data_IF_153915284606
#
_entry.id   IF_153915284606
#
_cell.length_a   1.000
_cell.length_b   1.000
_cell.length_c   1.000
_cell.angle_alpha   90.00
_cell.angle_beta   90.00
_cell.angle_gamma   90.00
#
_symmetry.space_group_name_H-M   'P 1'
#
loop_
_entity.id
_entity.type
_entity.pdbx_description
1 polymer ?
#
# COMPACT_ATOMS: atom_id res chain seq x y z
N UNK A 1 -22.53 26.24 52.52
CA UNK A 1 -22.28 24.98 51.94
C UNK A 1 -22.38 24.90 50.48
N UNK A 2 -21.57 24.98 49.85
CA UNK A 2 -21.91 25.44 48.33
C UNK A 2 -20.78 24.00 47.49
N UNK A 3 -21.74 23.24 46.78
CA UNK A 3 -21.49 21.97 46.06
C UNK A 3 -19.56 22.54 45.10
N UNK A 4 -18.90 21.79 45.18
CA UNK A 4 -17.73 21.32 44.72
C UNK A 4 -17.87 20.73 43.12
N UNK A 5 -18.04 21.47 42.14
CA UNK A 5 -17.86 21.10 41.07
C UNK A 5 -16.68 20.43 40.63
N UNK A 6 -16.60 19.00 40.63
CA UNK A 6 -15.87 17.83 39.99
C UNK A 6 -15.65 18.16 38.75
N UNK A 7 -14.57 19.15 38.38
CA UNK A 7 -14.10 18.75 36.86
C UNK A 7 -13.40 17.69 36.73
N UNK A 8 -14.17 16.88 35.81
CA UNK A 8 -13.50 15.38 35.45
C UNK A 8 -12.76 15.82 34.12
N UNK A 9 -11.64 15.94 34.35
CA UNK A 9 -10.65 16.20 33.08
C UNK A 9 -10.60 15.48 31.91
N UNK A 10 -11.39 15.02 31.37
CA UNK A 10 -11.36 13.00 30.35
C UNK A 10 -10.04 13.41 29.65
N UNK A 11 -9.13 12.97 30.34
CA UNK A 11 -7.79 12.44 28.90
C UNK A 11 -8.40 11.37 28.11
N UNK A 12 -8.50 12.10 27.27
CA UNK A 12 -8.99 11.32 25.48
C UNK A 12 -6.91 10.65 25.53
N UNK A 13 -6.39 9.68 26.03
CA UNK A 13 -5.08 9.06 25.73
C UNK A 13 -5.25 8.60 24.47
N UNK A 14 -5.19 9.66 23.13
CA UNK A 14 -5.05 9.23 22.07
C UNK A 14 -3.51 8.45 22.08
N UNK A 15 -3.43 7.25 21.50
CA UNK A 15 -2.23 6.86 21.03
C UNK A 15 -2.06 5.32 20.56
N UNK A 16 -2.54 5.24 19.83
CA UNK A 16 -1.55 4.48 18.50
C UNK A 16 -1.50 4.28 17.11
N UNK A 17 -0.72 5.80 16.97
CA UNK A 17 -0.42 6.66 15.62
C UNK A 17 1.15 6.16 15.42
N UNK A 18 2.09 5.72 14.61
CA UNK A 18 3.18 6.19 14.66
C UNK A 18 3.49 7.19 15.23
N UNK A 19 4.93 7.86 15.18
CA UNK A 19 5.19 8.90 15.75
C UNK A 19 6.79 9.58 15.15
N UNK A 20 6.80 10.68 14.00
CA UNK A 20 6.15 11.32 13.44
C UNK A 20 5.35 10.00 12.30
N UNK A 21 4.34 10.27 11.88
CA UNK A 21 4.08 9.50 10.55
C UNK A 21 3.99 11.17 9.74
N UNK A 22 4.59 10.85 8.88
CA UNK A 22 4.71 11.93 7.68
C UNK A 22 3.53 12.27 6.78
N UNK A 23 3.18 11.01 6.52
CA UNK A 23 1.73 11.19 5.07
C UNK A 23 0.87 9.47 6.01
N UNK A 24 -0.37 10.28 6.20
CA UNK A 24 -1.30 9.40 6.48
C UNK A 24 -2.52 9.20 5.41
N UNK A 25 -1.80 7.66 4.92
CA UNK A 25 -3.18 6.80 3.53
C UNK A 25 -3.77 6.30 4.21
N UNK A 26 -4.01 6.16 5.61
CA UNK A 26 -5.49 5.27 5.61
C UNK A 26 -6.40 5.83 5.74
N UNK A 27 -7.76 5.54 4.93
CA UNK A 27 -8.63 6.63 4.83
C UNK A 27 -9.67 6.42 5.90
N UNK A 28 -9.74 7.60 6.09
CA UNK A 28 -11.01 7.93 7.25
C UNK A 28 -12.14 7.83 7.41
N UNK A 29 -13.04 7.31 7.75
CA UNK A 29 -14.70 6.44 7.66
C UNK A 29 -15.37 8.20 7.01
N UNK A 30 -14.73 9.29 7.00
CA UNK A 30 -15.50 10.39 6.62
C UNK A 30 -14.94 11.41 5.02
N UNK A 31 -14.05 9.90 4.60
CA UNK A 31 -13.69 10.47 3.11
C UNK A 31 -14.50 9.32 2.28
N UNK A 32 -15.07 9.90 1.08
CA UNK A 32 -16.25 9.35 0.19
C UNK A 32 -15.78 9.23 -1.45
N UNK A 33 -16.37 8.84 -1.77
CA UNK A 33 -16.31 8.85 -3.14
C UNK A 33 -16.35 10.05 -4.08
N UNK A 34 -16.92 11.31 -3.44
CA UNK A 34 -16.71 12.43 -3.96
C UNK A 34 -15.61 12.90 -3.88
N UNK A 35 -14.36 12.82 -3.07
CA UNK A 35 -13.41 13.05 -2.51
C UNK A 35 -12.21 12.22 -3.60
N UNK A 36 -12.61 10.89 -3.63
CA UNK A 36 -11.51 10.35 -4.23
C UNK A 36 -12.14 10.91 -6.28
N UNK A 37 -13.22 11.02 -6.18
CA UNK A 37 -13.46 11.63 -7.59
C UNK A 37 -12.73 12.93 -7.89
N UNK A 38 -12.82 13.78 -6.76
CA UNK A 38 -11.91 14.89 -6.77
C UNK A 38 -10.66 15.06 -6.49
N UNK A 39 -9.98 14.25 -6.74
CA UNK A 39 -8.23 13.99 -5.87
C UNK A 39 -7.92 14.57 -5.07
N UNK A 40 -8.55 14.63 -3.53
CA UNK A 40 -8.56 15.30 -2.35
C UNK A 40 -7.54 14.33 -2.07
N UNK A 41 -7.15 15.25 -0.38
CA UNK A 41 -6.13 14.65 -0.08
C UNK A 41 -6.70 13.70 0.79
N UNK A 42 -6.20 12.70 1.16
CA UNK A 42 -4.78 12.06 0.88
C UNK A 42 -4.14 11.86 -0.49
N UNK A 43 -5.44 11.68 -1.62
CA UNK A 43 -4.63 10.99 -2.39
C UNK A 43 -4.74 11.29 -3.91
N UNK A 44 -3.98 10.99 -4.76
CA UNK A 44 -4.05 11.35 -5.84
C UNK A 44 -4.58 10.82 -6.92
N UNK A 45 -5.98 10.52 -7.58
CA UNK A 45 -6.48 9.39 -8.12
C UNK A 45 -6.56 9.54 -9.97
N UNK A 46 -5.23 10.05 -10.07
CA UNK A 46 -5.85 10.22 -11.71
C UNK A 46 -5.44 9.22 -12.97
N UNK A 47 -4.43 7.86 -11.75
CA UNK A 47 -3.94 6.72 -13.02
C UNK A 47 -5.11 5.70 -12.65
N UNK A 48 -6.37 6.09 -13.72
CA UNK A 48 -7.56 5.21 -13.81
C UNK A 48 -7.78 5.00 -15.41
N UNK A 49 -8.90 4.27 -15.84
CA UNK A 49 -9.31 4.73 -16.96
C UNK A 49 -10.04 5.29 -17.22
N UNK A 50 -10.64 5.61 -18.52
CA UNK A 50 -12.21 6.94 -18.56
C UNK A 50 -13.11 7.03 -17.26
N UNK A 51 -13.67 6.25 -16.79
CA UNK A 51 -14.40 6.47 -15.78
C UNK A 51 -14.27 7.14 -14.44
N UNK A 52 -14.98 7.81 -13.86
CA UNK A 52 -14.89 8.23 -12.19
C UNK A 52 -13.54 7.70 -11.62
N UNK A 53 -12.84 8.18 -10.52
CA UNK A 53 -12.14 7.41 -9.57
C UNK A 53 -12.96 6.55 -8.74
N UNK A 54 -14.13 6.77 -8.16
CA UNK A 54 -14.94 6.43 -7.48
C UNK A 54 -15.71 4.82 -8.19
N UNK A 55 -15.44 4.50 -9.55
CA UNK A 55 -15.90 3.73 -10.22
C UNK A 55 -15.13 1.98 -10.04
N UNK A 56 -13.58 2.49 -10.27
CA UNK A 56 -12.44 1.88 -9.67
C UNK A 56 -12.07 1.14 -8.45
N UNK A 57 -12.28 2.60 -7.74
CA UNK A 57 -11.67 2.66 -6.08
C UNK A 57 -13.28 2.15 -5.20
N UNK A 58 -13.17 1.76 -4.61
CA UNK A 58 -14.53 1.62 -3.23
C UNK A 58 -14.15 1.72 -1.66
N UNK A 59 -14.60 2.68 -1.25
CA UNK A 59 -14.62 3.22 0.01
C UNK A 59 -15.38 2.40 0.69
N UNK A 60 -15.06 1.03 1.72
CA UNK A 60 -16.13 0.17 2.41
C UNK A 60 -16.28 0.27 3.28
N UNK A 61 -16.17 1.49 3.80
CA UNK A 61 -17.10 1.93 5.28
C UNK A 61 -17.35 0.45 6.28
N UNK A 62 -17.70 0.02 7.03
CA UNK A 62 -18.14 -0.65 8.10
C UNK A 62 -18.47 -2.13 7.38
N UNK A 63 -18.33 -2.29 6.02
CA UNK A 63 -18.63 -3.98 5.31
C UNK A 63 -17.66 -4.35 5.63
N UNK A 64 -16.45 -3.76 5.90
CA UNK A 64 -15.07 -4.99 5.51
C UNK A 64 -14.04 -4.61 6.93
N UNK A 65 -13.33 -5.62 7.48
CA UNK A 65 -12.29 -5.14 8.61
C UNK A 65 -11.13 -4.43 8.13
N UNK A 66 -11.02 -3.11 8.24
CA UNK A 66 -9.48 -2.75 7.99
C UNK A 66 -8.07 -4.21 8.57
N UNK A 67 -6.84 -4.02 8.25
CA UNK A 67 -5.78 -4.96 9.11
C UNK A 67 -6.09 -4.80 10.52
N UNK A 68 -6.18 -5.75 11.43
CA UNK A 68 -6.34 -5.58 12.92
C UNK A 68 -4.67 -4.82 13.47
N UNK A 69 -4.09 -4.77 12.87
CA UNK A 69 -2.26 -4.33 12.86
C UNK A 69 -2.28 -2.83 13.27
N UNK A 70 -2.96 -2.18 13.06
CA UNK A 70 -3.02 -0.91 13.81
C UNK A 70 -4.28 -0.65 14.41
N UNK A 71 -5.38 -1.58 14.49
CA UNK A 71 -6.70 -1.12 15.62
C UNK A 71 -6.38 -1.94 17.23
N UNK A 72 -6.21 -1.05 17.98
CA UNK A 72 -6.19 -1.34 19.63
C UNK A 72 -7.19 -2.56 19.84
N UNK A 73 -6.71 -3.27 20.36
CA UNK A 73 -7.56 -4.22 20.96
C UNK A 73 -7.98 -3.62 22.65
N UNK A 74 -9.16 -3.40 22.52
CA UNK A 74 -9.91 -2.98 24.02
C UNK A 74 -10.31 -4.13 25.17
N UNK A 75 -10.01 -5.14 24.76
CA UNK A 75 -10.16 -6.12 25.51
C UNK A 75 -8.97 -6.20 26.53
N UNK A 76 -7.79 -6.03 26.31
CA UNK A 76 -7.00 -5.42 27.25
C UNK A 76 -6.93 -4.80 28.17
N UNK A 77 -7.07 -4.98 29.10
CA UNK A 77 -7.06 -3.59 30.72
C UNK A 77 -6.13 -2.84 30.61
N UNK A 78 -6.58 -1.73 30.84
CA UNK A 78 -5.68 -0.59 30.02
C UNK A 78 -5.46 0.02 31.85
N UNK A 79 -3.92 0.11 32.19
CA UNK A 79 -3.66 0.89 33.23
C UNK A 79 -4.06 1.83 33.72
N UNK A 80 -5.11 2.51 34.29
CA UNK A 80 -5.61 3.71 34.96
C UNK A 80 -4.03 4.49 35.75
N UNK A 81 -3.47 4.62 35.20
CA UNK A 81 -2.16 5.82 35.54
C UNK A 81 -0.79 4.55 35.72
N UNK A 82 0.06 5.39 36.75
CA UNK A 82 0.43 4.28 37.46
C UNK A 82 0.26 3.95 38.95
N UNK A 83 -0.09 2.07 39.17
CA UNK A 83 -0.33 1.87 40.22
C UNK A 83 -1.59 2.32 40.60
N UNK A 84 -2.57 2.08 39.67
CA UNK A 84 -3.69 2.56 39.58
C UNK A 84 -5.03 0.91 39.14
N UNK A 85 -5.76 0.49 40.37
CA UNK A 85 -6.32 -0.64 39.95
C UNK A 85 -6.80 -0.78 38.19
N UNK A 86 -6.85 -2.46 38.19
CA UNK A 86 -7.17 -2.77 36.68
C UNK A 86 -8.73 -3.24 36.63
N UNK A 87 -9.95 -2.19 36.29
CA UNK A 87 -11.11 -2.07 36.22
C UNK A 87 -11.47 -3.26 34.97
N UNK A 88 -11.84 -4.54 35.08
CA UNK A 88 -12.38 -5.47 34.36
C UNK A 88 -13.21 -5.53 34.00
N UNK A 89 -14.19 -5.14 33.42
CA UNK A 89 -15.60 -4.46 32.69
C UNK A 89 -15.81 -6.29 32.53
N UNK A 90 -17.47 -6.75 32.68
CA UNK A 90 -17.59 -7.83 31.84
C UNK A 90 -17.67 -7.92 30.28
N UNK A 91 -17.12 -8.94 29.40
CA UNK A 91 -16.74 -9.03 27.96
C UNK A 91 -18.32 -8.07 27.73
N UNK A 92 -17.55 -7.43 26.77
CA UNK A 92 -18.32 -6.72 25.33
C UNK A 92 -17.47 -7.90 24.60
N UNK A 93 -17.78 -8.48 23.56
CA UNK A 93 -16.92 -9.18 22.58
C UNK A 93 -15.18 -8.06 22.22
N UNK A 94 -14.43 -8.81 21.84
CA UNK A 94 -13.42 -7.54 21.50
C UNK A 94 -13.58 -7.20 20.14
N UNK A 95 -13.89 -5.81 19.67
CA UNK A 95 -14.40 -5.08 19.20
C UNK A 95 -13.01 -4.24 18.86
N UNK A 96 -12.66 -4.60 17.63
CA UNK A 96 -12.00 -3.47 17.02
C UNK A 96 -12.13 -2.13 17.36
N UNK A 97 -11.80 -1.43 16.81
CA UNK A 97 -11.96 0.04 17.25
C UNK A 97 -11.53 0.58 15.48
N UNK A 98 -12.08 0.26 14.66
CA UNK A 98 -11.57 0.36 13.23
C UNK A 98 -11.50 1.92 12.94
N UNK A 99 -9.65 1.93 13.34
CA UNK A 99 -9.63 3.81 12.68
C UNK A 99 -9.35 4.11 11.30
N UNK A 100 -9.83 3.62 10.37
CA UNK A 100 -10.00 3.37 8.84
C UNK A 100 -11.05 2.33 8.48
N UNK A 101 -11.04 2.83 7.09
CA UNK A 101 -12.22 1.80 6.53
C UNK A 101 -11.14 1.38 5.21
N UNK A 102 -11.94 -0.02 4.82
CA UNK A 102 -10.81 -0.53 3.42
C UNK A 102 -10.90 0.17 2.71
N UNK A 103 -9.67 0.43 1.26
CA UNK A 103 -10.27 0.31 0.46
C UNK A 103 -10.03 -0.39 -0.58
N UNK A 104 -10.99 -0.51 -1.18
CA UNK A 104 -11.01 -1.77 -2.44
C UNK A 104 -10.72 -1.34 -3.89
N UNK A 105 -9.41 -1.57 -4.77
CA UNK A 105 -8.70 -1.06 -5.98
C UNK A 105 -9.47 -2.09 -6.74
N UNK A 106 -9.92 -1.97 -8.15
CA UNK A 106 -9.85 -2.82 -9.02
C UNK A 106 -9.54 -2.34 -10.53
N UNK A 107 -9.87 -3.25 -11.41
CA UNK A 107 -9.22 -3.17 -12.78
C UNK A 107 -10.49 -4.00 -13.67
N UNK A 108 -10.58 -3.31 -14.59
CA UNK A 108 -11.96 -4.12 -15.79
C UNK A 108 -11.66 -3.35 -17.36
N UNK A 109 -11.88 -3.79 -18.25
CA UNK A 109 -11.61 -3.69 -19.61
C UNK A 109 -11.46 -2.14 -19.75
N UNK A 110 -11.78 -1.20 -18.90
CA UNK A 110 -11.84 0.42 -19.21
C UNK A 110 -10.41 1.03 -18.51
N UNK A 111 -10.25 0.05 -17.99
CA UNK A 111 -9.06 0.64 -17.03
C UNK A 111 -7.39 0.64 -17.73
N UNK A 112 -7.55 1.84 -19.02
CA UNK A 112 -6.51 1.97 -19.77
C UNK A 112 -6.36 3.42 -19.32
N UNK A 113 -4.81 3.72 -18.85
CA UNK A 113 -4.50 4.88 -18.41
C UNK A 113 -3.94 5.60 -19.83
N UNK A 114 -4.15 7.12 -19.88
CA UNK A 114 -4.15 8.24 -20.74
C UNK A 114 -3.20 9.05 -20.16
N UNK A 115 -1.78 8.85 -20.24
CA UNK A 115 -0.80 9.89 -19.39
C UNK A 115 -0.82 11.24 -20.12
N UNK A 116 -1.25 12.44 -19.19
CA UNK A 116 -1.37 13.46 -19.66
C UNK A 116 -3.08 14.05 -20.16
N UNK A 117 -3.55 13.11 -20.45
CA UNK A 117 -5.10 13.26 -21.42
C UNK A 117 -4.57 12.91 -22.83
N UNK A 118 -3.80 12.95 -23.41
CA UNK A 118 -3.30 12.82 -24.97
C UNK A 118 -3.36 11.47 -25.31
N UNK A 119 -4.55 10.63 -26.00
CA UNK A 119 -4.99 9.39 -26.24
C UNK A 119 -3.72 8.96 -27.02
N UNK A 120 -3.14 9.46 -28.29
CA UNK A 120 -1.93 8.89 -28.66
C UNK A 120 -0.78 8.53 -27.23
N UNK A 121 -1.20 8.37 -26.15
CA UNK A 121 -0.24 8.14 -25.12
C UNK A 121 -0.86 6.80 -24.08
N UNK A 122 -1.76 6.12 -24.75
CA UNK A 122 -3.01 5.36 -24.36
C UNK A 122 -2.15 4.48 -23.63
N UNK A 123 -2.18 3.66 -23.04
CA UNK A 123 -1.23 2.27 -22.23
C UNK A 123 -2.38 1.48 -22.37
N UNK A 124 -2.19 0.93 -23.91
CA UNK A 124 -3.44 -0.42 -23.64
C UNK A 124 -3.15 -1.75 -23.50
N UNK A 125 -1.80 -1.66 -23.27
CA UNK A 125 -0.78 -3.00 -22.75
C UNK A 125 -1.09 -3.13 -21.38
N UNK A 126 -1.49 -2.17 -20.99
CA UNK A 126 -1.90 -1.99 -19.12
C UNK A 126 -3.13 -2.40 -19.17
N UNK A 127 -3.76 -2.69 -17.97
CA UNK A 127 -4.67 -2.31 -16.91
C UNK A 127 -4.51 -1.88 -15.62
N UNK A 128 -4.91 -0.42 -15.58
CA UNK A 128 -4.33 0.18 -14.14
C UNK A 128 -5.28 0.51 -13.63
N UNK A 129 -5.27 0.70 -12.25
CA UNK A 129 -6.17 1.73 -11.44
C UNK A 129 -5.36 1.80 -10.00
N UNK A 130 -4.85 3.01 -9.91
CA UNK A 130 -3.49 3.05 -8.66
C UNK A 130 -3.99 4.68 -8.01
N UNK A 131 -4.10 4.76 -6.66
CA UNK A 131 -3.77 5.87 -5.94
C UNK A 131 -2.44 6.54 -5.49
N UNK A 132 -2.24 7.23 -5.70
CA UNK A 132 -0.80 7.93 -5.31
C UNK A 132 -0.99 8.89 -3.91
N UNK A 133 0.03 8.70 -3.28
CA UNK A 133 0.36 9.54 -2.13
C UNK A 133 0.76 11.78 -2.36
N UNK A 134 -0.40 12.26 -1.97
CA UNK A 134 -0.32 13.52 -2.17
C UNK A 134 -0.13 14.15 -1.30
N UNK A 135 -0.30 15.72 -1.02
CA UNK A 135 -0.16 16.58 -0.14
C UNK A 135 -0.66 18.31 -0.91
N UNK A 136 -1.68 18.53 -0.53
CA UNK A 136 -1.96 19.85 -1.76
C UNK A 136 -2.16 19.74 -2.54
N UNK A 137 -2.98 18.40 -3.26
CA UNK A 137 -2.93 18.19 -4.85
C UNK A 137 -1.67 17.80 -5.97
N UNK A 138 -0.70 17.60 -4.67
CA UNK A 138 0.28 17.39 -5.90
C UNK A 138 1.51 16.20 -4.93
N UNK A 139 1.87 15.70 -5.51
CA UNK A 139 2.94 14.50 -4.86
C UNK A 139 4.07 14.76 -4.55
N UNK A 140 4.62 15.91 -5.21
CA UNK A 140 6.07 16.80 -5.62
C UNK A 140 6.34 17.27 -3.60
N UNK A 141 5.18 17.49 -2.79
CA UNK A 141 5.09 18.21 -1.84
C UNK A 141 5.15 17.25 -0.09
N UNK A 142 5.49 15.71 -0.79
CA UNK A 142 5.58 14.86 0.08
C UNK A 142 7.02 14.65 0.36
N UNK A 143 7.89 15.08 -1.01
CA UNK A 143 8.95 14.23 -1.40
C UNK A 143 10.15 14.83 0.12
N UNK A 144 10.32 16.39 0.51
CA UNK A 144 11.03 16.72 1.25
C UNK A 144 10.94 15.63 2.76
N UNK A 145 9.63 15.66 3.14
CA UNK A 145 9.66 14.86 4.18
C UNK A 145 9.74 13.19 3.65
N UNK A 146 9.82 12.51 3.17
CA UNK A 146 8.75 11.23 2.87
C UNK A 146 9.82 10.42 2.17
N UNK A 147 10.74 11.01 1.30
CA UNK A 147 11.95 10.55 0.32
C UNK A 147 13.24 11.32 1.11
N UNK A 148 13.48 11.38 2.40
CA UNK A 148 15.01 12.05 2.93
C UNK A 148 15.07 11.16 3.96
N UNK A 149 16.56 11.21 4.37
CA UNK A 149 17.29 10.39 5.51
C UNK A 149 16.69 8.60 5.31
N UNK A 150 16.04 8.68 6.22
CA UNK A 150 15.35 7.27 6.74
C UNK A 150 13.94 7.28 6.61
N UNK A 151 12.86 6.71 5.61
CA UNK A 151 11.51 6.53 6.51
C UNK A 151 11.29 5.62 5.58
N UNK A 152 9.94 4.49 6.43
CA UNK A 152 9.82 3.78 6.08
C UNK A 152 7.83 3.93 5.46
N UNK A 153 7.69 2.75 4.84
CA UNK A 153 6.39 2.81 3.78
C UNK A 153 5.81 1.46 4.29
N UNK A 154 4.71 1.69 4.90
CA UNK A 154 3.33 0.82 5.53
C UNK A 154 2.32 0.33 4.67
N UNK A 155 1.93 -0.63 4.28
CA UNK A 155 0.75 -0.94 3.56
C UNK A 155 0.37 -2.15 3.95
N UNK A 156 -1.34 -2.60 4.35
CA UNK A 156 -1.78 -3.94 4.03
C UNK A 156 -2.53 -4.40 2.73
N UNK A 157 -2.31 -5.59 2.02
CA UNK A 157 -2.78 -6.09 1.29
C UNK A 157 -3.86 -7.65 1.56
N UNK A 158 -4.61 -7.39 0.73
CA UNK A 158 -5.47 -9.02 1.12
C UNK A 158 -6.43 -8.60 -0.69
N UNK A 159 -6.46 -9.92 -0.65
CA UNK A 159 -7.23 -10.49 -1.74
C UNK A 159 -8.89 -9.99 -1.90
N UNK A 160 -9.44 -9.31 -2.60
CA UNK A 160 -11.05 -9.57 -3.31
C UNK A 160 -11.18 -10.84 -3.99
N UNK A 161 -11.93 -11.47 -2.69
CA UNK A 161 -12.56 -12.45 -3.12
C UNK A 161 -13.55 -12.49 -4.28
N UNK A 162 -14.44 -11.19 -4.33
CA UNK A 162 -15.38 -11.22 -5.47
C UNK A 162 -14.39 -10.71 -6.80
N UNK A 163 -13.10 -10.12 -6.51
CA UNK A 163 -12.62 -9.75 -8.08
C UNK A 163 -11.22 -10.69 -8.11
N UNK A 164 -11.14 -12.18 -8.33
CA UNK A 164 -10.31 -12.54 -8.68
C UNK A 164 -8.91 -12.27 -9.10
N UNK A 165 -7.67 -12.59 -8.98
CA UNK A 165 -7.14 -11.85 -9.90
C UNK A 165 -6.40 -13.22 -10.78
N UNK A 166 -5.90 -12.65 -12.24
CA UNK A 166 -5.38 -14.22 -12.81
C UNK A 166 -3.80 -14.11 -12.90
N UNK A 167 -3.12 -14.95 -12.18
CA UNK A 167 -1.85 -15.27 -11.65
C UNK A 167 -0.99 -15.58 -13.18
N UNK A 168 -1.34 -15.68 -14.12
CA UNK A 168 -1.25 -15.49 -15.58
C UNK A 168 -0.25 -14.48 -16.27
N UNK A 169 -0.67 -13.17 -15.21
CA UNK A 169 -0.20 -11.96 -15.42
C UNK A 169 0.62 -11.86 -14.54
N UNK A 170 1.78 -10.80 -14.99
CA UNK A 170 2.26 -10.23 -13.93
C UNK A 170 1.30 -8.56 -13.45
N UNK A 171 1.71 -8.78 -12.25
CA UNK A 171 1.11 -7.53 -11.39
C UNK A 171 1.74 -6.45 -10.37
N UNK A 172 1.54 -5.11 -10.44
CA UNK A 172 2.71 -4.84 -9.94
C UNK A 172 1.72 -3.73 -9.05
N UNK A 173 1.63 -3.86 -7.65
CA UNK A 173 0.57 -3.07 -6.75
C UNK A 173 0.66 -2.27 -5.84
N UNK A 174 2.08 -2.27 -5.41
CA UNK A 174 2.69 -0.76 -4.91
C UNK A 174 3.75 -0.88 -5.28
N UNK A 175 4.06 0.51 -5.44
CA UNK A 175 5.86 0.89 -5.58
C UNK A 175 6.14 2.66 -6.00
N UNK A 176 7.61 2.72 -5.40
CA UNK A 176 7.54 4.55 -5.54
C UNK A 176 8.26 4.06 -7.35
N UNK A 177 7.81 5.32 -8.38
CA UNK A 177 7.90 5.28 -9.68
C UNK A 177 9.19 7.05 -9.18
N UNK A 178 10.20 6.93 -9.49
CA UNK A 178 11.02 7.85 -10.09
C UNK A 178 10.71 8.30 -11.57
N UNK A 179 11.31 9.65 -11.93
CA UNK A 179 10.53 10.12 -13.09
C UNK A 179 11.28 9.50 -14.65
N UNK A 180 11.74 8.28 -14.44
CA UNK A 180 12.28 7.43 -15.41
C UNK A 180 11.25 6.22 -15.45
N UNK A 181 10.65 6.07 -14.91
CA UNK A 181 9.75 4.47 -14.68
C UNK A 181 10.22 3.51 -14.17
N UNK A 182 11.54 3.78 -13.29
CA UNK A 182 11.21 2.99 -12.53
C UNK A 182 10.86 2.75 -11.61
N UNK A 183 11.45 1.61 -10.36
CA UNK A 183 10.67 1.49 -9.40
C UNK A 183 11.65 1.11 -8.06
N UNK A 184 11.66 2.43 -7.19
CA UNK A 184 12.93 2.41 -6.06
C UNK A 184 12.56 1.06 -5.26
N UNK A 185 11.08 0.45 -4.76
CA UNK A 185 11.20 -0.88 -4.98
C UNK A 185 9.79 -0.79 -5.46
N UNK A 186 9.62 -2.41 -5.76
CA UNK A 186 8.00 -2.83 -5.88
C UNK A 186 7.28 -3.90 -5.32
N UNK A 187 6.21 -4.26 -4.93
CA UNK A 187 5.41 -4.98 -4.48
C UNK A 187 5.14 -6.27 -5.90
N UNK A 188 5.41 -6.99 -6.43
CA UNK A 188 4.92 -7.98 -7.79
C UNK A 188 4.05 -9.16 -7.16
N UNK A 189 3.29 -9.73 -8.07
CA UNK A 189 2.42 -10.10 -7.70
C UNK A 189 1.97 -11.41 -9.26
N UNK A 190 1.92 -12.78 -9.48
CA UNK A 190 1.93 -13.17 -10.57
C UNK A 190 2.70 -14.00 -11.70
N UNK A 191 2.28 -13.92 -12.72
CA UNK A 191 3.59 -14.89 -13.14
C UNK A 191 4.54 -13.24 -13.86
N UNK A 192 5.88 -12.75 -13.51
CA UNK A 192 6.83 -12.18 -14.56
C UNK A 192 6.77 -12.02 -16.40
N UNK A 193 6.26 -10.78 -16.29
CA UNK A 193 6.15 -11.08 -18.58
C UNK A 193 7.84 -11.30 -18.48
N UNK A 194 7.34 -12.16 -19.86
CA UNK A 194 8.71 -12.49 -20.21
C UNK A 194 8.18 -11.88 -22.09
N UNK A 195 9.38 -12.08 -23.12
CA UNK A 195 9.02 -12.38 -24.37
C UNK A 195 10.31 -12.95 -24.90
N UNK A 196 9.73 -13.97 -25.53
CA UNK A 196 8.77 -14.75 -25.59
C UNK A 196 7.81 -15.26 -23.95
N UNK A 197 6.59 -15.48 -24.25
CA UNK A 197 5.82 -15.84 -23.38
C UNK A 197 6.25 -17.48 -22.49
N UNK A 198 6.83 -17.53 -21.74
CA UNK A 198 7.14 -18.73 -20.65
C UNK A 198 5.77 -19.61 -20.32
N UNK A 199 6.34 -20.58 -19.56
CA UNK A 199 4.99 -21.52 -18.64
C UNK A 199 4.16 -20.91 -17.80
N UNK A 200 3.04 -20.72 -18.03
CA UNK A 200 1.85 -19.71 -17.07
C UNK A 200 1.32 -20.27 -16.50
N UNK A 201 0.91 -20.92 -15.21
CA UNK A 201 1.04 -19.94 -14.51
C UNK A 201 2.83 -20.11 -14.11
N UNK A 202 3.66 -19.05 -13.24
CA UNK A 202 4.93 -19.46 -12.98
C UNK A 202 4.41 -20.36 -11.50
N UNK A 203 5.53 -21.25 -10.83
CA UNK A 203 5.24 -21.93 -9.60
C UNK A 203 5.31 -20.89 -8.53
N UNK A 204 5.59 -20.10 -8.04
CA UNK A 204 5.51 -18.61 -7.25
C UNK A 204 4.26 -17.68 -8.17
N UNK A 205 3.84 -18.04 -8.39
CA UNK A 205 2.51 -16.69 -9.12
C UNK A 205 1.53 -16.12 -7.83
N UNK A 206 1.52 -17.23 -6.65
CA UNK A 206 0.65 -17.04 -5.80
C UNK A 206 1.74 -16.31 -4.63
N UNK A 207 2.92 -15.90 -4.62
CA UNK A 207 3.55 -15.07 -3.85
C UNK A 207 3.30 -13.85 -3.65
N UNK A 208 3.51 -12.91 -3.18
CA UNK A 208 3.85 -11.86 -2.84
C UNK A 208 5.49 -11.96 -2.76
N UNK A 209 6.05 -10.67 -3.92
CA UNK A 209 7.06 -10.48 -3.73
C UNK A 209 7.55 -9.28 -3.39
N UNK A 210 8.87 -8.53 -2.82
CA UNK A 210 9.20 -7.39 -2.53
C UNK A 210 10.27 -7.20 -3.54
N UNK A 211 10.44 -6.15 -4.50
CA UNK A 211 11.50 -6.46 -5.36
C UNK A 211 12.45 -5.68 -5.05
N UNK A 212 13.72 -4.82 -5.58
CA UNK A 212 14.22 -3.79 -5.33
C UNK A 212 14.56 -3.00 -6.76
N UNK A 213 15.23 -2.09 -6.81
CA UNK A 213 15.18 -1.44 -8.02
C UNK A 213 15.92 -2.02 -9.27
N UNK A 214 17.00 -2.85 -9.07
CA UNK A 214 17.35 -4.09 -10.16
C UNK A 214 16.36 -5.18 -10.19
N UNK A 215 15.16 -4.66 -9.78
CA UNK A 215 14.18 -6.36 -9.85
C UNK A 215 14.67 -7.11 -9.47
N UNK A 216 15.39 -7.40 -8.38
CA UNK A 216 15.87 -8.41 -7.23
C UNK A 216 14.90 -8.58 -6.01
N UNK A 217 14.48 -10.15 -5.84
CA UNK A 217 13.55 -9.87 -4.97
C UNK A 217 14.47 -10.35 -3.70
N UNK A 218 14.00 -9.34 -2.94
CA UNK A 218 14.48 -8.94 -1.90
C UNK A 218 13.88 -10.01 -0.46
N UNK A 219 12.61 -10.53 -0.81
CA UNK A 219 11.36 -11.08 0.16
C UNK A 219 10.33 -12.15 -0.51
N UNK A 220 9.44 -13.05 -0.12
CA UNK A 220 8.39 -13.55 -0.96
C UNK A 220 8.08 -14.31 0.47
N UNK A 221 6.67 -13.88 0.26
CA UNK A 221 5.42 -14.60 1.16
C UNK A 221 4.63 -15.33 0.73
N UNK A 222 3.60 -16.37 0.88
CA UNK A 222 2.27 -16.98 0.15
C UNK A 222 1.30 -16.09 0.23
N UNK A 223 0.86 -15.61 -0.87
CA UNK A 223 -0.68 -14.48 -1.13
C UNK A 223 -2.05 -15.65 -0.46
N UNK A 224 -2.04 -15.54 0.38
CA UNK A 224 -3.27 -16.67 1.27
C UNK A 224 -4.39 -15.87 1.29
N UNK A 225 -5.72 -16.06 0.61
CA UNK A 225 -6.79 -15.89 0.81
C UNK A 225 -7.21 -15.69 1.76
N UNK A 226 -8.56 -14.29 2.30
CA UNK A 226 -9.03 -14.02 3.30
C UNK A 226 -7.96 -13.22 5.04
N UNK A 227 -6.63 -13.30 3.93
CA UNK A 227 -5.78 -12.83 5.27
C UNK A 227 -5.13 -11.07 4.61
N UNK A 228 -5.16 -10.66 5.82
CA UNK A 228 -4.12 -9.41 5.77
C UNK A 228 -2.98 -9.75 5.68
N UNK A 229 -1.91 -9.52 4.53
CA UNK A 229 -0.56 -9.31 4.75
C UNK A 229 0.03 -7.95 4.53
N UNK A 230 0.76 -7.75 5.71
CA UNK A 230 0.88 -6.68 6.60
C UNK A 230 2.60 -6.24 6.04
N UNK A 231 3.02 -4.98 5.44
CA UNK A 231 3.97 -5.03 4.86
C UNK A 231 4.76 -3.62 5.32
N UNK A 232 5.86 -3.39 5.69
CA UNK A 232 6.78 -2.12 5.58
C UNK A 232 8.33 -2.51 5.35
N UNK A 233 8.98 -1.37 4.27
CA UNK A 233 9.78 -1.17 3.44
C UNK A 233 10.64 -0.32 4.47
N UNK A 234 11.35 0.06 5.06
CA UNK A 234 12.46 1.11 5.47
C UNK A 234 13.49 1.23 3.93
N UNK A 235 13.36 2.38 3.51
CA UNK A 235 14.10 2.96 2.70
C UNK A 235 15.10 3.84 3.75
N UNK A 236 16.79 3.17 3.01
CA UNK A 236 17.72 4.63 3.65
C UNK A 236 17.91 5.62 2.09
N UNK A 237 17.80 6.67 2.04
CA UNK A 237 17.69 7.46 0.89
C UNK A 237 19.26 7.94 0.45
N UNK A 238 19.82 7.68 1.69
CA UNK A 238 21.11 8.51 1.65
C UNK A 238 22.17 6.90 1.05
N UNK A 239 22.47 5.92 1.46
CA UNK A 239 22.71 4.80 1.57
C UNK A 239 22.42 3.61 0.25
N UNK A 240 21.25 4.13 0.04
CA UNK A 240 20.13 3.32 -1.01
C UNK A 240 20.39 1.48 -0.22
N UNK A 241 19.18 1.58 0.47
CA UNK A 241 19.39 0.67 0.95
C UNK A 241 18.08 0.30 1.35
N UNK A 242 17.16 -0.65 1.49
CA UNK A 242 15.86 -1.40 1.81
C UNK A 242 15.84 -2.73 2.29
N UNK A 243 14.89 -2.44 3.63
CA UNK A 243 14.80 -3.58 4.84
C UNK A 243 13.22 -4.11 4.51
N UNK A 244 12.94 -5.35 4.58
CA UNK A 244 11.42 -5.36 4.44
C UNK A 244 11.20 -6.08 5.98
N UNK A 245 9.70 -5.51 6.33
CA UNK A 245 9.09 -6.24 7.76
C UNK A 245 8.07 -6.68 6.94
N UNK A 246 7.49 -7.66 7.56
CA UNK A 246 6.03 -8.54 7.15
C UNK A 246 5.69 -9.10 8.41
N UNK A 247 4.38 -9.56 8.42
CA UNK A 247 3.32 -10.16 9.14
C UNK A 247 2.06 -10.37 8.28
N UNK A 248 1.19 -11.07 9.16
CA UNK A 248 -0.42 -11.41 9.06
C UNK A 248 -0.90 -10.71 10.12
N UNK A 249 -2.44 -10.48 9.37
CA UNK A 249 -3.56 -10.08 10.37
C UNK A 249 -3.38 -9.08 11.57
N UNK A 250 -3.34 -9.66 12.56
CA UNK A 250 -3.01 -8.51 13.73
C UNK A 250 -1.69 -8.96 14.81
N UNK A 251 -0.40 -9.65 13.90
CA UNK A 251 0.76 -10.04 14.30
C UNK A 251 1.14 -8.88 13.76
N UNK A 252 2.33 -8.49 14.97
CA UNK A 252 3.43 -7.70 15.09
C UNK A 252 4.33 -7.74 13.68
N UNK A 253 4.65 -6.62 13.05
CA UNK A 253 5.47 -6.71 11.94
C UNK A 253 6.95 -7.02 12.55
N UNK A 254 7.79 -8.03 12.03
CA UNK A 254 8.50 -8.53 11.50
C UNK A 254 9.97 -8.58 10.74
N UNK A 255 11.19 -7.91 11.00
CA UNK A 255 11.80 -7.73 10.15
C UNK A 255 12.11 -9.06 9.55
N UNK A 256 11.75 -9.07 8.35
CA UNK A 256 12.69 -10.41 7.33
C UNK A 256 13.72 -10.73 6.51
N UNK A 257 14.12 -9.40 6.49
CA UNK A 257 15.57 -9.34 5.88
C UNK A 257 16.41 -8.05 6.58
N UNK A 258 17.80 -8.21 6.33
CA UNK A 258 18.60 -6.87 6.79
C UNK A 258 18.68 -5.87 5.98
N UNK A 259 18.84 -4.99 6.69
CA UNK A 259 19.43 -3.71 5.59
C UNK A 259 19.93 -4.27 4.05
N UNK A 260 19.35 -4.35 2.83
CA UNK A 260 19.84 -5.08 1.64
C UNK A 260 20.72 -3.66 0.79
N UNK A 261 21.40 -4.02 -0.33
CA UNK A 261 22.10 -2.43 -0.80
C UNK A 261 20.57 -2.55 -2.51
N UNK A 262 20.20 -1.73 -2.30
CA UNK A 262 19.56 -1.03 -3.52
C UNK A 262 20.47 0.28 -4.69
N UNK A 263 21.62 -0.64 -4.93
CA UNK A 263 22.95 0.15 -5.56
C UNK A 263 22.51 1.13 -6.86
N UNK A 264 21.68 0.29 -7.76
CA UNK A 264 20.96 0.55 -8.94
C UNK A 264 19.70 1.74 -9.31
N UNK A 265 19.70 1.98 -7.80
CA UNK A 265 18.59 3.09 -7.79
C UNK A 265 19.48 4.60 -8.20
N UNK A 266 18.99 5.36 -8.53
CA UNK A 266 19.36 6.98 -8.83
C UNK A 266 19.56 7.47 -7.49
N UNK A 267 20.28 8.25 -6.78
CA UNK A 267 20.38 9.42 -5.67
C UNK A 267 19.84 10.88 -5.78
N UNK A 268 19.14 11.37 -4.87
CA UNK A 268 18.66 12.68 -4.84
C UNK A 268 17.43 12.80 -5.41
N UNK A 269 17.14 13.64 -5.92
CA UNK A 269 15.87 13.94 -6.47
C UNK A 269 15.67 13.00 -8.26
N UNK A 270 16.37 12.66 -8.66
CA UNK A 270 16.47 11.67 -9.80
C UNK A 270 15.71 10.42 -8.96
N UNK A 271 15.80 9.95 -7.93
CA UNK A 271 15.72 8.38 -7.55
C UNK A 271 14.40 8.45 -6.65
N UNK A 272 13.75 9.77 -6.21
CA UNK A 272 12.54 9.92 -5.48
C UNK A 272 11.39 10.22 -6.65
N UNK A 273 10.47 9.45 -5.99
CA UNK A 273 9.24 9.53 -6.88
C UNK A 273 8.12 9.13 -6.38
N UNK A 274 6.98 9.02 -7.31
CA UNK A 274 5.56 9.07 -6.53
C UNK A 274 5.67 7.85 -5.91
N UNK A 275 4.85 7.78 -5.04
CA UNK A 275 4.49 6.46 -3.95
C UNK A 275 2.69 5.60 -4.77
N UNK A 276 2.90 4.87 -5.04
CA UNK A 276 1.65 4.24 -6.03
C UNK A 276 1.44 2.77 -5.18
N UNK A 277 -0.14 2.87 -5.11
CA UNK A 277 -0.66 1.63 -4.53
C UNK A 277 -2.39 1.43 -5.42
N UNK A 278 -2.02 0.09 -5.65
CA UNK A 278 -3.28 -0.28 -6.49
C UNK A 278 -2.91 -1.70 -7.31
N UNK A 279 -3.61 -1.62 -9.02
CA UNK A 279 -3.35 -2.89 -9.51
C UNK A 279 -3.03 -2.65 -10.64
N UNK A 280 -2.05 -2.50 -11.32
CA UNK A 280 -1.14 -2.27 -12.20
C UNK A 280 -0.98 -4.10 -13.14
N UNK A 281 -1.89 -3.66 -14.00
CA UNK A 281 -1.78 -5.69 -15.03
C UNK A 281 -1.01 -5.37 -16.20
N UNK A 282 -0.20 -6.56 -16.15
CA UNK A 282 0.90 -6.47 -17.96
C UNK A 282 0.03 -7.47 -18.69
N UNK A 283 0.28 -7.10 -19.70
CA UNK A 283 -0.47 -7.71 -20.86
C UNK A 283 0.81 -9.49 -21.37
N UNK A 284 0.05 -10.05 -21.12
CA UNK A 284 0.99 -11.21 -22.40
C UNK A 284 1.54 -11.01 -24.00
N UNK A 285 2.45 -11.83 -24.10
CA UNK A 285 2.84 -10.95 -25.43
C UNK A 285 1.77 -11.79 -26.18
N UNK A 286 1.29 -10.77 -27.13
CA UNK A 286 0.53 -11.41 -28.73
C UNK A 286 1.42 -11.99 -29.93
N UNK A 287 1.05 -13.08 -29.73
CA UNK A 287 1.84 -13.95 -31.25
C UNK A 287 2.21 -13.11 -32.39
N UNK A 288 0.71 -12.64 -32.58
CA UNK A 288 0.51 -11.82 -33.79
C UNK A 288 1.46 -10.63 -33.74
N UNK A 289 1.70 -10.07 -33.12
CA UNK A 289 2.36 -8.66 -33.05
C UNK A 289 3.73 -8.66 -33.59
N UNK A 290 4.26 -7.63 -34.13
CA UNK A 290 5.54 -7.35 -34.50
C UNK A 290 6.46 -7.25 -33.40
N UNK A 291 7.49 -7.52 -33.65
CA UNK A 291 8.74 -7.96 -32.63
C UNK A 291 8.97 -6.51 -31.69
N UNK A 292 8.65 -5.55 -32.66
CA UNK A 292 8.72 -3.96 -31.81
C UNK A 292 7.52 -3.73 -31.25
N UNK A 293 6.41 -4.57 -31.29
CA UNK A 293 4.96 -4.31 -30.58
C UNK A 293 5.30 -5.16 -29.36
N UNK A 294 6.00 -6.44 -29.74
CA UNK A 294 6.10 -7.39 -28.22
C UNK A 294 6.87 -7.35 -27.05
N UNK A 295 8.13 -5.89 -27.36
CA UNK A 295 8.56 -5.25 -27.00
C UNK A 295 8.04 -4.29 -26.16
N UNK A 296 7.10 -3.59 -26.78
CA UNK A 296 6.49 -2.61 -26.02
C UNK A 296 5.43 -2.99 -25.70
N UNK A 297 5.46 -3.28 -24.12
CA UNK A 297 4.77 -4.05 -23.28
C UNK A 297 3.53 -2.94 -22.61
N UNK A 298 3.54 -1.57 -22.60
CA UNK A 298 2.64 -0.39 -22.19
C UNK A 298 1.98 -0.38 -23.40
N UNK A 299 1.69 -0.64 -24.57
CA UNK A 299 0.72 -0.41 -26.20
C UNK A 299 0.17 -1.30 -26.06
N UNK A 300 0.65 -2.61 -26.26
CA UNK A 300 0.43 -3.90 -27.12
C UNK A 300 0.48 -5.07 -26.15
N UNK A 301 -0.04 -6.26 -26.79
CA UNK A 301 -0.49 -7.34 -25.76
C UNK A 301 -1.93 -8.32 -25.93
N UNK A 302 -1.74 -8.80 -25.23
CA UNK A 302 -3.29 -9.44 -24.47
C UNK A 302 -3.70 -9.75 -23.36
N UNK A 303 -4.58 -9.41 -23.07
CA UNK A 303 -5.22 -9.41 -21.93
C UNK A 303 -6.92 -9.75 -22.01
N UNK A 304 -7.32 -11.19 -20.72
CA UNK A 304 -8.42 -11.50 -20.67
C UNK A 304 -8.65 -11.14 -19.00
N UNK A 305 -10.20 -11.47 -19.12
CA UNK A 305 -10.90 -11.25 -17.87
C UNK A 305 -11.82 -9.91 -17.68
N UNK A 306 -12.64 -9.95 -16.92
CA UNK A 306 -13.40 -8.92 -16.47
C UNK A 306 -13.47 -7.79 -15.14
N UNK A 307 -12.72 -8.62 -14.31
CA UNK A 307 -12.66 -7.27 -13.27
C UNK A 307 -12.02 -8.20 -11.91
N UNK A 308 -10.97 -7.28 -11.88
CA UNK A 308 -9.78 -8.11 -10.79
C UNK A 308 -9.47 -7.09 -9.98
N UNK A 309 -9.37 -7.59 -8.23
CA UNK A 309 -9.12 -6.24 -7.28
C UNK A 309 -8.28 -6.89 -6.05
N UNK A 310 -7.88 -5.43 -5.45
CA UNK A 310 -7.27 -5.97 -4.30
C UNK A 310 -8.07 -4.89 -3.03
N UNK A 311 -7.72 -5.53 -1.30
CA UNK A 311 -8.16 -4.46 -0.80
C UNK A 311 -6.86 -4.34 0.01
N UNK A 312 -6.96 -2.88 0.09
CA UNK A 312 -5.65 -2.08 1.20
C UNK A 312 -5.85 -1.47 2.27
N UNK A 313 -5.13 -1.58 3.53
CA UNK A 313 -5.64 -0.86 4.61
C UNK A 313 -4.33 -0.48 4.90
N UNK A 314 -4.10 0.10 6.25
CA UNK A 314 -2.83 0.24 7.27
C UNK A 314 -1.55 1.10 6.12
N UNK A 315 -2.15 2.23 5.12
CA UNK A 315 -1.29 2.61 4.05
C UNK A 315 -0.79 4.10 5.14
N UNK A 316 0.61 3.93 5.19
CA UNK A 316 0.64 5.28 5.97
C UNK A 316 2.47 5.25 5.46
N UNK A 317 3.66 6.63 6.03
CA UNK A 317 4.50 6.72 5.92
C UNK A 317 5.27 7.49 7.27
N UNK A 318 6.08 6.82 7.87
CA UNK A 318 6.73 7.41 9.02
C UNK A 318 8.19 7.74 8.62
N UNK A 319 8.52 8.58 9.75
CA UNK A 319 9.78 8.49 9.99
C UNK A 319 10.23 7.47 10.83
N UNK A 320 11.80 7.63 11.14
CA UNK A 320 12.58 6.46 12.04
C UNK A 320 12.87 7.06 13.38
N UNK A 321 12.41 8.22 13.60
CA UNK A 321 13.07 8.85 14.65
C UNK A 321 12.68 8.78 15.86
N UNK A 322 11.46 7.56 16.37
CA UNK A 322 11.06 6.80 17.31
C UNK A 322 11.24 5.66 17.53
N UNK A 323 11.88 5.33 15.92
CA UNK A 323 12.31 3.67 15.62
C UNK A 323 11.01 3.78 14.59
N UNK A 324 10.72 1.94 14.54
CA UNK A 324 10.34 1.54 13.24
C UNK A 324 8.82 0.79 13.55
N UNK A 325 7.70 1.74 13.77
CA UNK A 325 6.24 0.95 14.03
C UNK A 325 5.88 -0.72 13.95
N UNK A 326 6.00 -1.46 14.70
CA UNK A 326 5.49 -2.61 14.48
C UNK A 326 3.95 -2.96 15.02
N UNK A 327 3.01 -2.21 15.14
CA UNK A 327 1.88 -2.77 15.17
C UNK A 327 1.65 -2.52 16.77
N UNK A 328 -0.13 -2.66 16.84
CA UNK A 328 0.11 -2.73 18.72
C UNK A 328 0.52 -1.79 19.69
N UNK A 329 0.51 -0.49 19.16
CA UNK A 329 1.62 0.69 19.64
C UNK A 329 3.10 0.71 19.92
N UNK A 330 3.56 -0.52 19.59
CA UNK A 330 5.22 -0.72 19.28
C UNK A 330 5.78 -0.52 18.13
N UNK A 331 7.01 0.08 18.79
CA UNK A 331 8.19 0.33 17.78
C UNK A 331 9.45 -0.91 18.03
N UNK A 332 10.60 -0.72 16.92
CA UNK A 332 11.82 -1.75 17.12
C UNK A 332 12.47 -0.55 16.58
N UNK A 333 13.72 -0.33 17.06
CA UNK A 333 15.03 -0.24 16.13
C UNK A 333 14.92 -0.08 14.60
N UNK A 334 15.56 0.65 13.89
CA UNK A 334 16.25 1.06 12.86
C UNK A 334 16.50 -0.38 12.21
N UNK A 335 16.30 -1.01 11.56
CA UNK A 335 16.79 -2.28 10.28
C UNK A 335 18.16 -1.72 9.81
N UNK A 336 19.54 -2.23 10.51
CA UNK A 336 20.52 -2.11 9.97
C UNK A 336 21.65 -3.60 9.23
#
# INVERSE_FOLDING_TARGET
MAPKSLLVALFFVVRALAKPVLWDGRAPFNFTSVNLDASADPYLSVVKGSNKASHYTQLLGNTSNSTPLWSPDRSLPQPIGPGGPVQITPSQAPHLELIEQVIAVSIDNSSVFVPGGNTANSQYGFRRTELLAQRNSDWHNLLPDTQTGITVFHFSIKLDPAKPLNYNHEYQIVFIEPSDGSHVFGIQLGSPFTNPTGTLPVANAHDLKVLDHAKKILYTAAFTADVWHNLAVQVDWSKKTLAVLYSKDGAELQAVTKALPNSSAASGSTGQGEFHFGVLKLPLVNPRDTNDHKNDVVHYGTQEGTTEGLLYSGIFIESTKDGVSIGNGRSIPLIV
#
